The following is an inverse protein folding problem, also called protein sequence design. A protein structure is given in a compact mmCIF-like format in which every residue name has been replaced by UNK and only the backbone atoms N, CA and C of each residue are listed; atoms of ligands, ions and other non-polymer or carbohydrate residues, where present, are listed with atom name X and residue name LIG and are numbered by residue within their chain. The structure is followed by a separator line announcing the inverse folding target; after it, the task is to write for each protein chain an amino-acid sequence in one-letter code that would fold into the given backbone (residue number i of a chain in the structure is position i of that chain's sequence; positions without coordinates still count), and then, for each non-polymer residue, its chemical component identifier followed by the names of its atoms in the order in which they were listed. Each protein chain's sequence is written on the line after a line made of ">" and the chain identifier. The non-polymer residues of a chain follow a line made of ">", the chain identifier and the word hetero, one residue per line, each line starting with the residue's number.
data_IF_197929934871
#
_entry.id   IF_197929934871
#
_cell.length_a   1.000
_cell.length_b   1.000
_cell.length_c   1.000
_cell.angle_alpha   90.00
_cell.angle_beta   90.00
_cell.angle_gamma   90.00
#
_symmetry.space_group_name_H-M   'P 1'
#
loop_
_entity.id
_entity.type
_entity.pdbx_description
1 polymer ?
#
# COMPACT_ATOMS: atom_id res chain seq x y z
N UNK A 1 14.52 -12.09 -3.83
CA UNK A 1 13.57 -10.97 -3.76
C UNK A 1 11.89 -11.81 -3.54
N UNK A 2 11.50 -11.34 -2.91
CA UNK A 2 10.66 -12.07 -2.67
C UNK A 2 9.38 -12.09 -3.87
N UNK A 3 8.72 -12.95 -4.65
CA UNK A 3 7.37 -12.75 -5.77
C UNK A 3 6.15 -11.91 -5.83
N UNK A 4 5.91 -11.77 -3.95
CA UNK A 4 5.06 -11.13 -3.57
C UNK A 4 5.28 -10.77 -2.99
N UNK A 5 5.04 -9.03 -2.57
CA UNK A 5 5.06 -8.80 -1.17
C UNK A 5 3.14 -8.56 -0.30
N UNK A 6 2.35 -8.50 -1.21
CA UNK A 6 0.62 -8.75 -0.52
C UNK A 6 0.37 -9.06 -1.38
N UNK A 7 -1.03 -10.14 -1.67
CA UNK A 7 -2.01 -10.24 -2.39
C UNK A 7 -3.20 -10.39 -2.18
N UNK A 8 -3.19 -9.36 -1.24
CA UNK A 8 -4.52 -8.95 -0.32
C UNK A 8 -5.23 -10.17 1.00
N UNK A 9 -6.35 -10.08 0.76
CA UNK A 9 -7.40 -10.58 1.72
C UNK A 9 -7.84 -11.78 0.90
N UNK A 10 -7.58 -12.95 1.79
CA UNK A 10 -7.74 -13.89 1.06
C UNK A 10 -8.71 -14.38 0.89
N UNK A 11 -9.44 -15.02 -0.46
CA UNK A 11 -10.51 -14.98 -1.00
C UNK A 11 -11.14 -16.15 -0.90
N UNK A 12 -10.42 -17.46 -0.35
CA UNK A 12 -11.18 -18.21 0.06
C UNK A 12 -11.63 -17.98 1.49
N UNK A 13 -11.18 -17.81 2.78
CA UNK A 13 -11.97 -17.37 3.96
C UNK A 13 -12.61 -16.35 3.46
N UNK A 14 -12.51 -14.94 2.42
CA UNK A 14 -13.58 -14.28 2.35
C UNK A 14 -15.18 -14.92 1.98
N UNK A 15 -14.95 -15.89 1.29
CA UNK A 15 -16.10 -17.11 0.80
C UNK A 15 -16.63 -17.62 1.58
N UNK A 16 -16.23 -18.59 2.55
CA UNK A 16 -16.84 -18.76 3.84
C UNK A 16 -17.12 -17.66 4.97
N UNK A 17 -16.83 -16.61 4.77
CA UNK A 17 -17.27 -15.50 5.81
C UNK A 17 -18.84 -15.10 5.46
N UNK A 18 -19.60 -14.80 6.64
CA UNK A 18 -20.93 -14.21 6.45
C UNK A 18 -20.86 -13.25 6.37
N UNK A 19 -22.37 -12.02 6.10
CA UNK A 19 -22.18 -10.75 5.29
C UNK A 19 -21.89 -10.06 6.41
N UNK A 20 -21.96 -9.97 7.86
CA UNK A 20 -21.33 -8.96 9.25
C UNK A 20 -19.82 -9.61 9.55
N UNK A 21 -19.48 -10.89 9.30
CA UNK A 21 -18.28 -10.87 9.07
C UNK A 21 -17.35 -10.24 8.52
N UNK A 22 -17.82 -10.14 7.18
CA UNK A 22 -17.15 -9.59 6.19
C UNK A 22 -17.15 -8.00 6.65
N UNK A 23 -18.17 -7.46 6.93
CA UNK A 23 -18.81 -5.88 7.24
C UNK A 23 -17.43 -5.38 8.15
N UNK A 24 -17.35 -6.23 9.06
CA UNK A 24 -16.40 -6.81 10.46
C UNK A 24 -14.90 -6.51 10.11
N UNK A 25 -14.62 -7.16 9.14
CA UNK A 25 -13.25 -7.78 8.81
C UNK A 25 -12.75 -5.97 7.78
N UNK A 26 -14.04 -5.84 7.21
CA UNK A 26 -13.84 -4.26 6.44
C UNK A 26 -13.77 -3.57 6.88
N UNK A 27 -14.31 -3.09 8.23
CA UNK A 27 -14.45 -2.02 9.26
C UNK A 27 -12.77 -2.20 9.79
N UNK A 28 -12.90 -2.98 10.94
CA UNK A 28 -11.18 -3.09 11.45
C UNK A 28 -10.01 -2.68 10.61
N UNK A 29 -10.06 -3.55 9.55
CA UNK A 29 -8.89 -3.54 8.70
C UNK A 29 -8.85 -2.04 8.25
N UNK A 30 -9.93 -1.19 8.03
CA UNK A 30 -9.78 0.05 7.64
C UNK A 30 -9.28 1.08 8.37
N UNK A 31 -9.41 0.66 9.93
CA UNK A 31 -9.22 1.58 10.93
C UNK A 31 -7.97 1.49 11.24
N UNK A 32 -7.09 -0.11 11.50
CA UNK A 32 -5.89 -0.12 11.75
C UNK A 32 -4.89 0.08 10.30
N UNK A 33 -5.52 0.33 8.76
CA UNK A 33 -4.90 1.27 8.30
C UNK A 33 -5.33 2.91 8.38
N UNK A 34 -6.38 3.34 9.02
CA UNK A 34 -6.68 5.09 9.20
C UNK A 34 -5.20 5.04 10.74
N UNK A 35 -5.25 3.96 11.47
CA UNK A 35 -4.08 4.52 12.76
C UNK A 35 -2.52 4.75 12.09
N UNK A 36 -2.51 4.00 10.65
CA UNK A 36 -0.88 4.67 10.04
C UNK A 36 -0.89 5.64 9.68
N UNK A 37 -1.52 6.73 9.30
CA UNK A 37 -1.79 7.37 9.02
C UNK A 37 -2.00 8.60 10.26
N UNK A 38 -2.82 8.05 11.39
CA UNK A 38 -3.01 9.09 12.43
C UNK A 38 -1.57 9.02 12.90
N UNK A 39 -0.98 7.58 13.02
CA UNK A 39 0.30 8.12 14.09
C UNK A 39 1.26 8.51 13.34
N UNK A 40 1.01 8.77 11.56
CA UNK A 40 1.68 10.08 11.15
C UNK A 40 1.36 11.40 11.55
N UNK A 41 0.44 11.68 11.61
CA UNK A 41 -0.07 13.07 11.59
C UNK A 41 0.13 13.67 13.54
N UNK A 42 0.10 12.22 14.65
CA UNK A 42 0.56 12.75 16.23
C UNK A 42 1.41 12.13 16.95
N UNK A 43 1.42 10.83 16.16
CA UNK A 43 2.72 10.08 16.98
C UNK A 43 4.42 10.26 16.53
N UNK A 44 4.65 11.17 15.42
CA UNK A 44 5.50 11.23 14.80
C UNK A 44 6.72 10.01 14.03
N UNK A 45 5.81 9.10 13.97
CA UNK A 45 5.97 8.28 13.49
C UNK A 45 5.73 8.17 11.27
N UNK A 46 6.84 7.31 10.75
CA UNK A 46 6.02 7.37 8.93
C UNK A 46 6.73 6.24 8.72
N UNK A 47 5.38 5.80 7.86
CA UNK A 47 5.52 4.41 7.59
C UNK A 47 5.61 4.79 5.83
N UNK A 48 6.89 3.78 5.47
CA UNK A 48 7.17 3.41 4.31
C UNK A 48 6.72 1.80 3.78
N UNK A 49 6.22 1.72 2.77
CA UNK A 49 6.32 0.70 1.73
C UNK A 49 6.89 0.40 0.90
N UNK A 50 7.96 -0.71 1.40
CA UNK A 50 9.31 -1.35 0.56
C UNK A 50 8.45 -2.35 -0.18
N UNK A 51 8.09 -2.39 -1.58
CA UNK A 51 7.18 -3.39 -2.20
C UNK A 51 8.35 -3.92 -3.40
N UNK A 52 8.84 -5.15 -2.50
CA UNK A 52 10.00 -5.87 -3.44
C UNK A 52 9.11 -6.87 -4.51
N UNK A 53 7.85 -6.98 -4.86
CA UNK A 53 7.26 -8.10 -5.36
C UNK A 53 5.39 -7.32 -5.68
N UNK A 54 4.77 -8.65 -6.12
CA UNK A 54 3.29 -8.25 -6.15
C UNK A 54 2.73 -7.76 -5.35
N UNK A 55 2.10 -6.65 -5.25
CA UNK A 55 1.29 -6.29 -4.66
C UNK A 55 -0.24 -5.89 -5.00
N UNK A 56 -1.03 -6.62 -4.54
CA UNK A 56 -2.50 -7.00 -5.32
C UNK A 56 -3.58 -6.28 -4.30
N UNK A 57 -4.54 -5.67 -4.45
CA UNK A 57 -6.11 -5.34 -3.88
C UNK A 57 -5.28 -5.14 -2.44
N UNK A 58 -5.79 -5.92 -1.55
CA UNK A 58 -5.80 -5.19 -0.22
C UNK A 58 -4.15 -5.47 0.01
N UNK A 59 -3.26 -5.66 -0.32
CA UNK A 59 -1.84 -5.64 -0.29
C UNK A 59 -1.88 -4.16 -0.78
N UNK A 60 -1.69 -3.47 -1.55
CA UNK A 60 -1.74 -2.25 -2.04
C UNK A 60 -2.40 -1.20 -1.40
N UNK A 61 -3.88 -1.66 -1.40
CA UNK A 61 -4.24 -0.79 0.21
C UNK A 61 -4.18 -0.59 1.40
N UNK A 62 -2.41 -2.10 1.87
CA UNK A 62 -2.12 -1.61 2.97
C UNK A 62 -1.15 -0.46 2.31
N UNK A 63 -0.08 -0.48 1.29
CA UNK A 63 0.71 0.65 0.98
C UNK A 63 0.31 1.67 0.58
N UNK A 64 -0.84 1.97 0.25
CA UNK A 64 -1.64 3.57 0.04
C UNK A 64 -1.92 3.91 1.09
N UNK A 65 -1.96 3.12 2.50
CA UNK A 65 -1.98 3.87 3.79
C UNK A 65 -0.66 4.88 4.57
N UNK A 66 0.37 3.66 3.96
CA UNK A 66 1.57 4.40 4.17
C UNK A 66 2.12 5.71 3.47
N UNK A 67 3.08 6.25 4.11
CA UNK A 67 3.40 7.93 3.93
C UNK A 67 4.22 7.94 2.68
N UNK A 68 5.08 6.47 2.21
CA UNK A 68 5.95 6.90 0.87
C UNK A 68 5.77 5.23 0.29
N UNK A 69 6.06 5.20 -0.57
CA UNK A 69 5.84 3.92 -1.43
C UNK A 69 7.14 3.39 -2.62
N UNK A 70 7.55 3.15 -2.40
CA UNK A 70 8.89 2.32 -2.91
C UNK A 70 8.45 0.93 -4.03
N UNK A 71 8.72 0.54 -5.15
CA UNK A 71 8.45 -0.45 -5.96
C UNK A 71 9.68 -0.42 -6.55
N UNK A 72 10.30 -1.82 -6.72
CA UNK A 72 11.72 -2.39 -6.94
C UNK A 72 11.24 -2.67 -8.52
N UNK A 73 12.36 -2.03 -9.24
CA UNK A 73 11.88 -1.92 -10.54
C UNK A 73 12.76 -3.17 -11.58
N UNK A 74 12.06 -4.30 -11.20
CA UNK A 74 12.49 -6.07 -12.14
C UNK A 74 11.95 -6.39 -12.98
N UNK A 75 11.12 -5.90 -13.25
CA UNK A 75 10.71 -5.82 -15.01
C UNK A 75 9.07 -7.22 -14.20
N UNK A 76 9.26 -7.84 -12.88
CA UNK A 76 8.03 -8.41 -12.62
C UNK A 76 6.91 -7.94 -11.44
N UNK A 77 7.75 -6.99 -10.79
CA UNK A 77 6.95 -6.40 -9.93
C UNK A 77 5.95 -5.19 -10.10
N UNK A 78 4.86 -5.17 -9.52
CA UNK A 78 3.55 -4.35 -10.04
C UNK A 78 2.47 -4.31 -8.88
N UNK A 79 2.00 -3.22 -8.80
CA UNK A 79 0.97 -2.35 -7.98
C UNK A 79 -0.31 -2.76 -8.64
N UNK A 80 -1.54 -3.56 -7.97
CA UNK A 80 -2.57 -3.53 -8.70
C UNK A 80 -4.15 -3.62 -7.39
N UNK A 81 -5.18 -3.53 -8.09
CA UNK A 81 -6.28 -3.32 -7.13
C UNK A 81 -7.86 -4.10 -8.31
N UNK A 82 -6.97 -5.46 -8.20
CA UNK A 82 -7.69 -6.56 -9.23
C UNK A 82 -9.60 -7.07 -8.66
N UNK A 83 -10.33 -5.74 -7.73
CA UNK A 83 -11.43 -6.43 -6.95
C UNK A 83 -12.59 -6.27 -8.01
N UNK A 84 -12.76 -5.83 -8.58
CA UNK A 84 -13.30 -5.17 -9.68
C UNK A 84 -13.86 -6.80 -10.84
N UNK A 85 -12.85 -6.44 -11.87
CA UNK A 85 -12.51 -7.78 -12.66
C UNK A 85 -12.57 -8.84 -11.97
N UNK A 86 -12.16 -9.71 -10.60
CA UNK A 86 -11.83 -10.75 -10.00
C UNK A 86 -13.05 -11.12 -9.26
N UNK A 87 -13.09 -10.43 -8.31
CA UNK A 87 -13.91 -10.60 -7.21
C UNK A 87 -15.41 -9.98 -7.42
N UNK A 88 -16.03 -8.93 -8.20
CA UNK A 88 -16.65 -8.77 -8.23
C UNK A 88 -17.09 -7.68 -7.66
N UNK A 89 -16.35 -7.15 -6.44
CA UNK A 89 -16.43 -6.12 -5.54
C UNK A 89 -15.38 -5.36 -5.18
N UNK A 90 -15.84 -4.11 -4.74
CA UNK A 90 -14.75 -3.20 -4.71
C UNK A 90 -13.44 -3.17 -4.04
N UNK A 91 -12.29 -2.21 -4.09
CA UNK A 91 -10.97 -2.00 -3.10
C UNK A 91 -11.99 -1.36 -2.03
N UNK A 92 -12.32 -2.37 -1.22
CA UNK A 92 -13.27 -1.98 0.26
C UNK A 92 -12.61 -1.09 1.85
N UNK A 93 -11.19 -1.41 1.48
CA UNK A 93 -9.85 -1.28 2.44
C UNK A 93 -9.45 0.27 2.64
N UNK A 94 -10.24 0.85 1.71
CA UNK A 94 -9.82 2.44 1.80
C UNK A 94 -9.19 2.29 0.44
N UNK A 95 -8.93 1.63 -0.56
CA UNK A 95 -8.18 1.69 -1.44
C UNK A 95 -8.50 2.76 -2.18
N UNK A 96 -9.68 2.94 -3.11
CA UNK A 96 -10.67 3.62 -4.31
C UNK A 96 -10.05 5.40 -3.22
N UNK A 97 -10.74 5.01 -2.16
CA UNK A 97 -10.79 6.77 -1.23
C UNK A 97 -9.06 7.47 -1.71
N UNK A 98 -8.34 6.43 -0.81
CA UNK A 98 -6.84 6.89 -0.76
C UNK A 98 -6.12 6.83 -2.64
N UNK A 99 -6.71 6.00 -3.66
CA UNK A 99 -6.47 6.60 -5.18
C UNK A 99 -6.43 7.91 -5.28
N UNK A 100 -7.73 8.55 -4.57
CA UNK A 100 -8.17 10.07 -5.01
C UNK A 100 -8.06 11.21 -4.37
N UNK A 101 -8.00 10.49 -3.33
CA UNK A 101 -7.99 11.87 -2.44
C UNK A 101 -6.68 12.09 -1.75
N UNK A 102 -5.45 11.00 -1.74
CA UNK A 102 -4.30 10.70 -1.08
C UNK A 102 -3.76 10.96 -2.29
N UNK A 103 -3.42 9.84 -3.36
CA UNK A 103 -2.61 9.81 -4.19
C UNK A 103 -2.69 10.24 -5.78
N UNK A 104 -4.19 10.89 -5.63
CA UNK A 104 -4.58 12.34 -6.26
C UNK A 104 -4.59 11.67 -7.74
N UNK A 105 -4.15 10.60 -7.88
CA UNK A 105 -4.77 9.60 -9.28
C UNK A 105 -6.16 10.29 -9.87
N UNK A 106 -5.53 10.73 -11.19
CA UNK A 106 -6.89 11.42 -11.96
C UNK A 106 -7.78 10.07 -12.55
N UNK A 107 -9.11 10.30 -12.60
CA UNK A 107 -10.46 9.46 -12.32
C UNK A 107 -10.10 8.61 -13.19
N UNK A 108 -10.19 9.03 -14.25
CA UNK A 108 -10.10 7.84 -15.39
C UNK A 108 -8.82 6.95 -15.67
N UNK A 109 -8.09 7.31 -14.83
CA UNK A 109 -6.68 6.37 -14.88
C UNK A 109 -7.30 5.31 -13.70
N UNK A 110 -7.77 5.97 -12.45
CA UNK A 110 -8.21 5.21 -11.45
C UNK A 110 -9.44 4.45 -11.71
N UNK A 111 -10.10 4.51 -12.74
CA UNK A 111 -10.90 3.54 -13.43
C UNK A 111 -10.04 2.53 -14.02
N UNK A 112 -9.80 2.76 -14.86
CA UNK A 112 -8.73 2.32 -15.42
C UNK A 112 -7.81 1.27 -15.15
N UNK A 113 -7.13 1.37 -13.52
CA UNK A 113 -6.25 0.68 -12.82
C UNK A 113 -7.18 -0.19 -11.75
N UNK A 114 -8.77 -0.20 -12.02
CA UNK A 114 -9.74 -1.08 -10.76
C UNK A 114 -10.19 -2.13 -11.48
N UNK A 115 -10.05 -1.54 -13.02
CA UNK A 115 -10.74 -2.50 -13.84
C UNK A 115 -9.46 -3.30 -14.68
N UNK A 116 -8.50 -3.73 -14.50
CA UNK A 116 -7.61 -4.09 -15.01
C UNK A 116 -6.79 -5.00 -14.15
N UNK A 117 -6.80 -6.53 -14.46
CA UNK A 117 -6.39 -7.30 -13.72
C UNK A 117 -4.66 -7.61 -12.97
N UNK A 118 -4.06 -7.16 -14.04
CA UNK A 118 -2.37 -7.34 -13.96
C UNK A 118 -2.01 -6.01 -13.29
N UNK A 119 -2.69 -5.26 -13.42
CA UNK A 119 -2.05 -3.56 -12.51
C UNK A 119 -1.00 -2.97 -12.99
N UNK A 120 -0.42 -1.85 -12.39
CA UNK A 120 0.96 -1.20 -13.66
C UNK A 120 2.20 -1.49 -12.25
N UNK A 121 3.24 -1.46 -13.64
CA UNK A 121 4.84 -1.44 -12.87
C UNK A 121 5.51 -0.37 -13.86
N UNK A 122 6.73 -0.43 -12.97
CA UNK A 122 7.87 1.14 -13.79
C UNK A 122 7.38 1.92 -13.56
N UNK A 123 7.90 2.90 -14.26
CA UNK A 123 7.83 3.81 -14.90
C UNK A 123 6.36 4.57 -15.02
N UNK A 124 5.61 3.22 -15.50
CA UNK A 124 3.76 3.87 -15.72
C UNK A 124 3.27 4.08 -13.97
N UNK A 125 3.78 2.97 -13.25
CA UNK A 125 2.99 3.28 -12.02
C UNK A 125 3.84 4.22 -11.59
N UNK A 126 5.09 5.12 -11.14
CA UNK A 126 4.74 6.50 -10.66
C UNK A 126 4.80 7.51 -11.37
N UNK A 127 4.48 7.58 -12.76
CA UNK A 127 4.22 9.00 -13.54
C UNK A 127 2.23 8.91 -12.93
N UNK A 128 2.06 7.80 -13.06
CA UNK A 128 0.22 7.92 -12.24
C UNK A 128 0.31 8.17 -11.26
N UNK A 129 0.96 8.64 -10.27
CA UNK A 129 1.16 8.69 -9.19
C UNK A 129 0.40 7.51 -7.98
N UNK A 130 0.31 6.20 -8.32
CA UNK A 130 0.41 5.05 -7.77
C UNK A 130 1.80 4.58 -7.11
N UNK A 131 2.61 5.27 -7.21
CA UNK A 131 4.11 5.01 -6.17
C UNK A 131 4.43 6.10 -6.10
N UNK A 132 5.59 6.20 -5.15
CA UNK A 132 6.60 7.28 -5.17
C UNK A 132 7.98 7.40 -5.68
N UNK A 133 8.64 5.87 -5.41
CA UNK A 133 9.92 5.95 -6.35
C UNK A 133 9.93 4.27 -6.88
N UNK A 134 10.11 4.40 -8.13
CA UNK A 134 10.74 3.88 -8.57
C UNK A 134 12.53 3.00 -8.74
N UNK A 135 12.95 1.96 -7.82
CA UNK A 135 14.16 1.64 -7.53
C UNK A 135 14.85 0.60 -8.52
N UNK A 136 15.64 0.62 -8.99
CA UNK A 136 16.45 -0.30 -9.58
C UNK A 136 17.28 -1.72 -8.70
N UNK A 137 16.58 -2.74 -8.91
CA UNK A 137 16.86 -3.99 -8.12
C UNK A 137 18.26 -4.25 -6.96
N UNK A 138 18.96 -3.96 -7.90
CA UNK A 138 20.65 -3.54 -7.03
C UNK A 138 20.43 -2.66 -6.10
N UNK A 139 19.89 -1.41 -5.98
CA UNK A 139 19.68 -0.38 -4.93
C UNK A 139 18.35 -0.32 -4.07
N UNK A 140 18.01 -1.14 -4.49
CA UNK A 140 16.39 -1.29 -3.98
C UNK A 140 16.36 -1.25 -2.40
N UNK A 141 17.30 -2.12 -1.53
CA UNK A 141 17.11 -2.36 0.02
C UNK A 141 17.89 -1.07 0.75
N UNK A 142 19.11 -0.82 0.14
CA UNK A 142 20.30 0.37 -0.03
C UNK A 142 19.13 2.03 -0.05
N UNK A 143 18.12 1.95 -0.87
CA UNK A 143 17.52 3.11 -1.14
C UNK A 143 16.15 3.51 -0.23
N UNK A 144 15.40 1.70 0.37
CA UNK A 144 14.97 1.89 1.55
C UNK A 144 15.61 2.28 2.91
N UNK A 145 16.50 1.68 2.90
CA UNK A 145 17.15 2.21 4.25
C UNK A 145 17.45 3.95 4.18
N UNK A 146 18.54 4.34 3.07
CA UNK A 146 18.51 6.30 3.00
C UNK A 146 16.46 6.80 3.51
N UNK A 147 16.04 6.30 2.42
CA UNK A 147 14.82 6.90 2.55
C UNK A 147 14.15 6.75 4.05
N UNK A 148 14.20 5.68 4.97
CA UNK A 148 14.09 5.47 6.59
C UNK A 148 14.57 6.17 7.40
N UNK A 149 16.01 6.23 7.43
CA UNK A 149 17.04 7.44 7.64
C UNK A 149 16.64 8.94 7.34
N UNK A 150 15.91 9.52 5.80
CA UNK A 150 15.69 10.82 5.80
C UNK A 150 14.39 10.90 6.34
N UNK A 151 13.83 10.24 6.53
CA UNK A 151 12.62 10.45 7.34
C UNK A 151 12.62 10.35 8.82
N UNK A 152 13.00 9.48 9.31
CA UNK A 152 13.02 9.18 11.39
C UNK A 152 13.72 10.44 11.27
N UNK A 153 14.87 11.65 10.40
CA UNK A 153 14.79 12.85 11.20
C UNK A 153 13.93 14.09 11.24
N UNK A 154 12.80 13.76 10.39
CA UNK A 154 11.75 14.42 10.61
C UNK A 154 11.20 14.43 12.14
N UNK A 155 11.03 12.99 12.62
CA UNK A 155 10.80 12.65 13.94
C UNK A 155 11.24 13.69 14.98
N UNK A 156 9.77 13.76 15.71
CA UNK A 156 10.11 15.14 17.22
C UNK A 156 10.60 13.34 18.28
N UNK A 157 10.43 12.34 17.57
CA UNK A 157 10.42 10.89 19.41
C UNK A 157 11.43 11.05 19.62
N UNK A 158 11.90 11.28 21.10
CA UNK A 158 12.78 10.84 21.71
C UNK A 158 13.91 9.50 21.33
N UNK A 159 15.05 9.85 20.86
CA UNK A 159 16.05 8.48 20.44
C UNK A 159 16.22 7.65 21.25
N UNK A 160 16.61 8.07 22.35
CA UNK A 160 16.09 7.41 23.76
C UNK A 160 15.51 7.06 24.33
N UNK A 161 14.23 6.51 24.50
CA UNK A 161 13.39 5.94 26.09
C UNK A 161 13.49 4.45 25.93
N UNK A 162 13.29 4.22 27.24
CA UNK A 162 12.78 2.66 27.77
C UNK A 162 11.61 3.02 27.41
N UNK A 163 10.66 1.65 26.76
CA UNK A 163 9.75 1.57 26.17
C UNK A 163 9.04 1.33 27.35
N UNK A 164 7.89 2.22 27.68
CA UNK A 164 6.75 1.51 28.74
C UNK A 164 6.52 -0.27 28.61
N UNK A 165 6.80 -1.07 29.38
CA UNK A 165 6.60 -2.29 29.56
C UNK A 165 5.37 -2.74 30.32
#
# INVERSE_FOLDING_TARGET
>A
MDKVFCSGANINMLGLLSHADKVNFCKFTNETRNSIEDSTRYSGQTYIAAINGTAAGGGYELALASDYILLVDDGSSAVSLPEVPMLAVLPGTGGLTRIVDKRKVRRDHADFFCTIAEGLRGKRAEKWNLIDELVPRSKFFETVEKRALEFSERSTRPVKKKGLR
#
